data_IF_888038711884
#
_entry.id   IF_888038711884
#
_cell.length_a   1.000
_cell.length_b   1.000
_cell.length_c   1.000
_cell.angle_alpha   90.00
_cell.angle_beta   90.00
_cell.angle_gamma   90.00
#
_symmetry.space_group_name_H-M   'P 1'
#
loop_
_entity.id
_entity.type
_entity.pdbx_description
1 polymer ?
#
# COMPACT_ATOMS: atom_id res chain seq x y z
N UNK A 1 -10.92 -11.04 13.72
CA UNK A 1 -10.47 -9.67 14.67
C UNK A 1 -9.72 -9.08 13.98
N UNK A 2 -10.25 -7.39 13.69
CA UNK A 2 -9.66 -6.76 13.61
C UNK A 2 -8.83 -6.02 14.28
N UNK A 3 -7.20 -5.42 13.88
CA UNK A 3 -6.37 -4.68 14.77
C UNK A 3 -6.08 -3.82 14.35
N UNK A 4 -5.90 -2.72 15.11
CA UNK A 4 -5.26 -1.58 14.69
C UNK A 4 -3.69 -2.10 14.69
N UNK A 5 -2.81 -2.05 13.45
CA UNK A 5 -0.90 -1.89 13.72
C UNK A 5 -0.69 -1.05 13.27
N UNK A 6 -0.73 0.55 13.06
CA UNK A 6 -0.35 1.55 12.58
C UNK A 6 -1.52 2.56 12.70
N UNK A 7 -0.77 3.89 13.48
CA UNK A 7 -2.24 5.26 12.75
C UNK A 7 -0.43 5.77 12.58
N UNK A 8 -1.16 6.68 11.55
CA UNK A 8 -0.34 8.25 10.98
C UNK A 8 -1.14 9.50 10.92
N UNK A 9 -0.34 10.72 10.32
CA UNK A 9 -1.71 11.81 10.42
C UNK A 9 -2.08 11.69 9.06
N UNK A 10 -3.17 12.48 9.16
CA UNK A 10 -3.81 12.24 7.69
C UNK A 10 -2.98 13.41 6.67
N UNK A 11 -2.75 14.42 7.25
CA UNK A 11 -1.97 15.27 6.32
C UNK A 11 -0.60 14.91 6.01
N UNK A 12 0.08 13.75 6.37
CA UNK A 12 1.38 12.96 5.80
C UNK A 12 1.46 12.29 4.32
N UNK A 13 -0.26 12.01 3.89
CA UNK A 13 -0.38 11.55 2.45
C UNK A 13 -1.27 12.36 1.59
N UNK A 14 -0.77 13.64 0.68
CA UNK A 14 -1.96 14.13 -0.31
C UNK A 14 -2.39 13.23 -1.43
N UNK A 15 -3.15 13.98 -2.13
CA UNK A 15 -3.74 13.15 -2.97
C UNK A 15 -2.70 12.66 -4.19
N UNK A 16 -2.79 11.31 -4.63
CA UNK A 16 -1.71 11.17 -5.60
C UNK A 16 -0.59 10.93 -5.12
N UNK A 17 -0.52 10.95 -3.92
CA UNK A 17 0.44 10.05 -3.21
C UNK A 17 0.61 8.13 -2.23
N UNK A 18 1.71 7.88 -2.11
CA UNK A 18 1.83 6.35 -1.46
C UNK A 18 2.77 6.86 -0.40
N UNK A 19 2.47 6.35 0.53
CA UNK A 19 3.70 6.01 1.73
C UNK A 19 3.40 4.67 2.64
N UNK A 20 5.24 4.89 2.89
CA UNK A 20 5.09 3.36 3.86
C UNK A 20 5.23 3.37 5.32
N UNK A 21 4.35 2.16 5.90
CA UNK A 21 4.35 2.08 7.69
C UNK A 21 4.77 1.12 7.77
N UNK A 22 5.53 0.86 8.80
CA UNK A 22 6.14 -0.09 9.24
C UNK A 22 5.14 -0.74 10.12
N UNK A 23 4.99 -2.09 10.08
CA UNK A 23 4.05 -3.20 10.72
C UNK A 23 4.67 -3.72 12.12
N UNK A 24 3.91 -3.21 13.37
CA UNK A 24 4.64 -3.55 14.46
C UNK A 24 4.96 -5.26 14.84
N UNK A 25 5.57 -5.43 15.52
CA UNK A 25 5.63 -6.52 15.38
C UNK A 25 6.08 -7.70 14.58
N UNK A 26 6.48 -7.10 13.88
CA UNK A 26 6.12 -8.43 12.78
C UNK A 26 7.96 -8.89 12.16
N UNK A 27 7.85 -10.28 12.86
CA UNK A 27 9.13 -10.61 12.46
C UNK A 27 9.86 -10.81 10.79
N UNK A 28 8.92 -10.73 10.03
CA UNK A 28 9.86 -10.69 8.52
C UNK A 28 10.08 -9.43 8.00
N UNK A 29 9.90 -8.05 9.16
CA UNK A 29 10.18 -7.09 8.76
C UNK A 29 9.02 -6.34 7.53
N UNK A 30 8.06 -6.91 7.45
CA UNK A 30 6.94 -6.52 6.88
C UNK A 30 6.39 -4.87 6.69
N UNK A 31 6.29 -4.52 6.18
CA UNK A 31 5.58 -2.89 5.78
C UNK A 31 4.24 -2.91 5.54
N UNK A 32 3.33 -1.69 5.71
CA UNK A 32 2.40 -1.51 4.96
C UNK A 32 2.83 -0.32 3.26
N UNK A 33 1.79 -0.26 2.80
CA UNK A 33 1.72 0.54 1.53
C UNK A 33 0.28 1.19 2.06
N UNK A 34 0.28 2.79 2.19
CA UNK A 34 -0.95 3.01 2.08
C UNK A 34 -0.58 4.52 0.96
N UNK A 35 -2.27 4.65 0.24
CA UNK A 35 -2.43 5.40 -0.82
C UNK A 35 -3.37 6.36 -0.95
N UNK A 36 -3.15 7.16 -1.66
CA UNK A 36 -4.29 8.27 -1.51
C UNK A 36 -4.73 8.63 -2.92
N UNK A 37 -5.39 7.69 -3.37
CA UNK A 37 -5.85 8.22 -5.15
C UNK A 37 -7.01 9.72 -4.67
N UNK A 38 -6.82 10.05 -5.92
CA UNK A 38 -8.49 11.04 -6.29
C UNK A 38 -9.48 10.65 -5.13
N UNK A 39 -10.12 9.40 -5.52
CA UNK A 39 -11.31 9.46 -4.45
C UNK A 39 -11.16 8.73 -3.07
N UNK A 40 -9.76 7.65 -2.90
CA UNK A 40 -10.32 6.57 -1.90
C UNK A 40 -8.57 6.47 -1.34
N UNK A 41 -8.80 6.32 -0.29
CA UNK A 41 -7.72 5.82 0.53
C UNK A 41 -7.44 4.36 0.75
N UNK A 42 -6.25 3.71 0.17
CA UNK A 42 -6.55 1.89 0.72
C UNK A 42 -5.02 1.76 0.99
N UNK A 43 -4.96 0.44 1.98
CA UNK A 43 -3.66 -0.08 2.23
C UNK A 43 -3.74 -1.60 2.10
N UNK A 44 -2.25 -1.53 1.99
CA UNK A 44 -2.04 -2.82 1.17
C UNK A 44 -0.83 -3.59 2.13
N UNK A 45 -0.24 -4.69 2.46
CA UNK A 45 1.05 -5.73 2.39
C UNK A 45 1.97 -4.80 1.33
N UNK A 46 3.05 -4.26 1.78
CA UNK A 46 4.55 -4.43 0.87
C UNK A 46 4.79 -5.81 0.39
N UNK A 47 4.44 -6.15 -0.71
CA UNK A 47 4.67 -7.50 -0.81
C UNK A 47 4.18 -7.75 -2.35
N UNK A 48 5.18 -7.78 -3.14
CA UNK A 48 5.53 -7.56 -4.67
C UNK A 48 4.28 -9.31 -5.18
N UNK A 49 3.02 -9.74 -5.46
CA UNK A 49 2.12 -10.47 -5.69
C UNK A 49 3.11 -11.46 -6.29
N UNK A 50 4.06 -11.44 -7.21
CA UNK A 50 4.85 -11.95 -8.44
C UNK A 50 5.83 -12.78 -7.55
N UNK A 51 6.81 -12.15 -6.59
CA UNK A 51 7.77 -13.39 -5.78
C UNK A 51 7.66 -12.95 -4.45
N UNK A 52 6.69 -12.14 -3.95
CA UNK A 52 6.75 -11.85 -2.19
C UNK A 52 7.61 -10.89 -1.57
N UNK A 53 8.57 -10.17 -3.26
CA UNK A 53 9.80 -9.18 -2.28
C UNK A 53 8.88 -7.76 -2.06
N UNK A 54 9.23 -6.61 -0.97
CA UNK A 54 8.67 -5.65 -1.36
C UNK A 54 8.74 -4.68 -2.49
N UNK A 55 7.68 -3.98 -2.92
CA UNK A 55 7.73 -3.57 -3.87
C UNK A 55 8.68 -2.20 -3.71
N UNK A 56 8.49 -1.69 -2.99
CA UNK A 56 9.55 -0.71 -2.60
C UNK A 56 10.19 -0.50 -1.10
N UNK A 57 11.56 0.02 -1.63
CA UNK A 57 11.96 0.31 -0.01
C UNK A 57 12.27 1.72 0.41
N UNK A 58 11.58 2.73 -0.69
CA UNK A 58 11.42 4.35 -0.25
C UNK A 58 9.79 4.59 -1.30
N UNK A 59 8.78 5.26 -0.06
CA UNK A 59 7.67 5.86 -0.47
C UNK A 59 7.84 6.77 -2.07
N UNK A 60 8.82 7.25 -2.47
CA UNK A 60 9.57 8.45 -3.35
C UNK A 60 8.59 7.13 -4.87
N UNK A 61 9.11 5.96 -4.57
CA UNK A 61 9.28 5.64 -5.74
C UNK A 61 7.55 4.61 -6.22
N UNK A 62 7.31 4.64 -4.75
CA UNK A 62 5.54 3.43 -5.10
C UNK A 62 4.88 4.49 -6.06
N UNK A 63 5.02 5.52 -6.02
CA UNK A 63 3.46 6.09 -7.17
C UNK A 63 4.36 6.69 -8.90
N UNK A 64 3.61 6.27 -9.35
CA UNK A 64 4.14 6.81 -11.18
C UNK A 64 3.41 7.63 -11.35
N UNK A 65 3.89 9.10 -11.19
CA UNK A 65 2.45 10.32 -11.53
C UNK A 65 2.56 9.74 -13.50
N UNK A 66 3.05 9.09 -14.06
CA UNK A 66 2.73 9.35 -15.20
C UNK A 66 1.57 8.58 -15.44
N UNK A 67 1.34 7.31 -15.04
CA UNK A 67 0.48 6.36 -14.86
C UNK A 67 -0.07 6.44 -14.26
N UNK A 68 -0.39 7.40 -13.05
CA UNK A 68 -1.55 7.26 -11.79
C UNK A 68 -1.42 6.15 -11.36
N UNK A 69 -0.48 5.01 -11.23
CA UNK A 69 -0.80 3.47 -10.49
C UNK A 69 0.79 3.77 -9.32
N UNK A 70 0.37 2.72 -8.60
CA UNK A 70 1.23 2.02 -7.60
C UNK A 70 2.00 1.17 -8.49
N UNK A 71 3.74 1.22 -7.89
CA UNK A 71 4.26 0.45 -9.27
C UNK A 71 5.28 -0.25 -8.41
N UNK A 72 6.10 -1.71 -8.44
CA UNK A 72 7.04 -2.62 -7.93
C UNK A 72 8.44 -1.66 -8.54
N UNK A 73 9.10 -1.56 -8.14
CA UNK A 73 10.89 -1.25 -8.42
C UNK A 73 11.41 -2.16 -8.88
N UNK A 74 11.42 -3.59 -9.04
CA UNK A 74 11.73 -4.88 -9.19
C UNK A 74 11.35 -5.07 -10.58
N UNK A 75 10.10 -5.25 -11.45
CA UNK A 75 9.89 -5.42 -12.50
C UNK A 75 8.96 -4.66 -12.76
N UNK A 76 8.69 -3.61 -12.62
CA UNK A 76 7.97 -2.68 -12.96
C UNK A 76 6.68 -2.94 -12.98
N UNK A 77 6.51 -3.78 -12.19
CA UNK A 77 4.77 -3.43 -12.39
C UNK A 77 3.72 -2.62 -11.93
N UNK A 78 2.84 -2.66 -12.63
CA UNK A 78 2.02 -1.44 -11.79
C UNK A 78 0.32 -1.85 -11.27
N UNK A 79 0.34 -1.16 -10.21
CA UNK A 79 -1.50 -1.57 -9.65
C UNK A 79 -2.11 -0.69 -9.58
N UNK A 80 -3.51 -1.16 -9.85
CA UNK A 80 -4.35 0.04 -10.17
C UNK A 80 -4.56 0.40 -8.27
N UNK A 81 -4.86 2.15 -8.05
CA UNK A 81 -4.43 2.47 -6.82
C UNK A 81 -6.00 1.80 -5.77
N UNK A 82 -7.19 1.90 -6.63
CA UNK A 82 -8.22 1.68 -5.93
C UNK A 82 -8.43 0.23 -5.67
N UNK A 83 -8.00 -0.64 -6.43
CA UNK A 83 -8.30 -1.95 -6.45
C UNK A 83 -6.64 -2.65 -5.65
N UNK A 84 -5.59 -2.39 -6.25
CA UNK A 84 -4.67 -3.29 -5.76
C UNK A 84 -4.22 -3.95 -6.78
N UNK A 85 -5.01 -4.55 -7.86
CA UNK A 85 -5.29 -5.39 -8.86
C UNK A 85 -3.78 -4.90 -9.87
N UNK A 86 -3.27 -5.90 -10.20
CA UNK A 86 -1.63 -5.35 -11.11
C UNK A 86 -2.37 -5.38 -12.70
N UNK A 87 -2.23 -4.31 -13.13
CA UNK A 87 -3.12 -4.51 -14.64
C UNK A 87 -1.50 -4.26 -15.82
N UNK A 88 -0.19 -4.34 -15.24
CA UNK A 88 0.86 -4.67 -15.91
C UNK A 88 1.86 -5.30 -15.67
N UNK A 89 2.65 -5.62 -16.09
CA UNK A 89 3.97 -6.93 -15.73
C UNK A 89 3.32 -8.23 -15.04
N UNK A 90 4.89 -8.81 -14.61
CA UNK A 90 4.48 -10.00 -14.53
C UNK A 90 3.46 -10.66 -14.03
N UNK A 91 2.88 -10.11 -13.03
CA UNK A 91 1.62 -10.64 -11.58
C UNK A 91 0.69 -9.95 -12.82
N UNK A 92 0.68 -9.53 -13.54
CA UNK A 92 -0.91 -9.25 -14.20
C UNK A 92 -1.95 -9.76 -13.85
N UNK A 93 -3.20 -9.35 -13.54
CA UNK A 93 -4.26 -9.74 -13.03
C UNK A 93 -4.17 -10.28 -11.43
N UNK A 94 -3.19 -10.33 -10.58
CA UNK A 94 -2.91 -10.65 -9.33
C UNK A 94 -3.43 -9.44 -8.79
N UNK A 95 -3.48 -9.85 -6.96
CA UNK A 95 -3.94 -8.50 -6.55
C UNK A 95 -2.86 -8.18 -5.00
N UNK A 96 -2.76 -7.04 -4.63
CA UNK A 96 -2.15 -6.67 -3.61
C UNK A 96 -2.90 -6.98 -2.62
N UNK A 97 -2.48 -7.62 -1.40
CA UNK A 97 -2.96 -8.13 -0.09
C UNK A 97 -3.35 -6.95 0.86
N UNK A 98 -5.29 -6.44 0.92
CA UNK A 98 -5.64 -5.37 1.55
C UNK A 98 -5.16 -5.33 3.26
N UNK A 99 -5.36 -4.27 3.34
CA UNK A 99 -5.45 -3.80 4.98
C UNK A 99 -6.50 -3.26 5.11
N UNK A 100 -7.39 -3.30 5.93
CA UNK A 100 -8.65 -1.97 6.76
C UNK A 100 -7.84 -1.30 6.82
N UNK A 101 -8.41 -0.27 6.25
CA UNK A 101 -8.16 1.84 6.62
C UNK A 101 -8.94 2.51 6.94
N UNK A 102 -8.97 3.18 8.38
CA UNK A 102 -9.73 4.14 8.45
C UNK A 102 -9.34 5.40 8.31
N UNK A 103 -10.12 6.24 8.48
CA UNK A 103 -9.56 7.99 8.58
C UNK A 103 -10.78 8.82 8.98
N UNK A 104 -10.14 9.26 10.41
CA UNK A 104 -10.82 9.57 11.61
C UNK A 104 -10.12 10.73 12.34
N UNK A 105 -10.78 12.27 12.31
CA UNK A 105 -10.28 13.40 13.05
C UNK A 105 -8.74 13.24 12.91
N UNK A 106 -8.52 13.62 11.37
CA UNK A 106 -7.00 13.86 11.29
C UNK A 106 -5.98 12.67 11.03
N UNK A 107 -6.52 11.61 11.61
CA UNK A 107 -5.65 10.27 11.68
C UNK A 107 -5.88 9.38 10.51
N UNK A 108 -5.17 8.87 9.94
CA UNK A 108 -5.09 7.51 8.99
C UNK A 108 -4.97 6.44 10.42
N UNK A 109 -5.83 5.21 9.86
CA UNK A 109 -5.75 3.81 11.03
C UNK A 109 -5.66 2.87 10.04
N UNK A 110 -4.52 2.13 10.43
CA UNK A 110 -4.22 0.69 9.58
C UNK A 110 -4.23 -0.25 10.80
N UNK A 111 -5.03 -1.57 10.12
CA UNK A 111 -5.82 -2.45 10.80
C UNK A 111 -4.95 -3.84 10.29
N UNK A 112 -4.97 -5.08 11.08
CA UNK A 112 -4.99 -6.43 10.43
C UNK A 112 -5.78 -7.02 10.80
N UNK A 113 -6.67 -7.78 9.59
CA UNK A 113 -7.86 -9.13 10.39
C UNK A 113 -6.81 -10.13 10.64
N UNK A 114 -7.06 -10.74 11.51
CA UNK A 114 -6.54 -11.85 12.33
C UNK A 114 -7.78 -12.92 12.32
N UNK A 115 -7.41 -14.11 12.14
CA UNK A 115 -8.54 -15.40 12.64
C UNK A 115 -8.67 -15.58 14.22
#
# INVERSE_FOLDING_TARGET
MKVEIARIPSSSIAPHEASMVDIPNNVDGLTAIVVRSSKKLSAWINSCPHDGRQLCNDPKYLWNKELNRVQCMHHQAVFEPETGICDNGPCRGETLTSLPVEEKIGEILIFMNYL
#
